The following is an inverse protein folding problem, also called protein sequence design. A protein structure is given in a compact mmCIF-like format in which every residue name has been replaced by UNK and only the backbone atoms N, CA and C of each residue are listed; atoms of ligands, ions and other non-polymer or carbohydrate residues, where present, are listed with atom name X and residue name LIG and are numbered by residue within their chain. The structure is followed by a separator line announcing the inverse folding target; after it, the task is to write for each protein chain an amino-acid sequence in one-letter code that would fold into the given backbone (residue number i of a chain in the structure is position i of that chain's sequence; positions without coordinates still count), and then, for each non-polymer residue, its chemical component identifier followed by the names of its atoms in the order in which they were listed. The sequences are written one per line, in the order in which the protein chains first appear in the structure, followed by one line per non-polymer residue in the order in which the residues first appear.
data_IF_736583255863
#
_entry.id   IF_736583255863
#
_cell.length_a   1.000
_cell.length_b   1.000
_cell.length_c   1.000
_cell.angle_alpha   90.00
_cell.angle_beta   90.00
_cell.angle_gamma   90.00
#
_symmetry.space_group_name_H-M   'P 1'
#
loop_
_entity.id
_entity.type
_entity.pdbx_description
1 polymer ?
#
# COMPACT_ATOMS: atom_id res chain seq x y z
N UNK A 1 8.93 14.93 -14.32
CA UNK A 1 8.00 13.64 -14.96
C UNK A 1 8.17 12.34 -13.58
N UNK A 2 6.96 11.99 -13.07
CA UNK A 2 6.83 11.31 -11.90
C UNK A 2 7.24 9.73 -12.14
N UNK A 3 8.09 9.74 -11.08
CA UNK A 3 9.01 8.44 -11.06
C UNK A 3 7.30 7.18 -10.37
N UNK A 4 7.31 5.99 -10.19
CA UNK A 4 6.80 5.58 -9.09
C UNK A 4 7.05 6.00 -7.72
N UNK A 5 6.44 5.51 -7.07
CA UNK A 5 6.14 6.77 -5.78
C UNK A 5 5.30 5.63 -4.65
N UNK A 6 5.80 5.67 -3.39
CA UNK A 6 4.52 5.07 -2.47
C UNK A 6 3.41 6.05 -2.40
N UNK A 7 2.23 5.65 -1.23
CA UNK A 7 1.10 6.69 -1.29
C UNK A 7 1.96 7.15 0.50
N UNK A 8 0.99 8.57 0.66
CA UNK A 8 1.66 8.99 2.13
C UNK A 8 1.20 8.36 3.29
N UNK A 9 2.39 7.75 4.09
CA UNK A 9 2.26 7.16 5.06
C UNK A 9 3.08 5.49 5.00
N UNK A 10 2.80 5.03 3.74
CA UNK A 10 3.66 4.21 2.99
C UNK A 10 5.21 4.11 3.46
N UNK A 11 5.72 3.32 3.67
CA UNK A 11 7.29 3.56 4.08
C UNK A 11 7.86 2.31 4.76
N UNK A 12 8.86 2.08 4.88
CA UNK A 12 9.87 0.81 6.04
C UNK A 12 9.42 1.14 7.15
N UNK A 13 9.33 0.15 7.87
CA UNK A 13 8.42 -0.28 9.29
C UNK A 13 7.68 0.03 9.70
N UNK A 14 6.68 -0.04 8.52
CA UNK A 14 5.21 0.34 8.39
C UNK A 14 4.50 -0.86 9.13
N UNK A 15 3.13 -0.82 9.90
CA UNK A 15 2.33 -1.56 10.44
C UNK A 15 0.85 -1.88 9.53
N UNK A 16 0.31 -3.05 8.34
CA UNK A 16 -0.47 -3.19 8.06
C UNK A 16 -1.22 -3.75 8.70
N UNK A 17 -2.40 -3.25 8.72
CA UNK A 17 -3.73 -4.14 9.59
C UNK A 17 -3.77 -5.77 9.05
N UNK A 18 -3.88 -6.21 9.76
CA UNK A 18 -3.95 -7.97 9.69
C UNK A 18 -5.69 -8.23 9.68
N UNK A 19 -6.11 -8.99 8.98
CA UNK A 19 -7.50 -9.71 9.30
C UNK A 19 -8.66 -8.42 8.50
N UNK A 20 -7.75 -7.84 7.64
CA UNK A 20 -8.11 -6.75 7.43
C UNK A 20 -9.59 -6.98 6.38
N UNK A 21 -10.99 -6.58 6.65
CA UNK A 21 -11.88 -7.14 5.53
C UNK A 21 -12.27 -5.96 4.83
N UNK A 22 -12.82 -5.79 3.50
CA UNK A 22 -12.12 -7.15 2.20
C UNK A 22 -11.01 -6.89 2.23
N UNK A 23 -9.90 -6.17 2.08
CA UNK A 23 -8.71 -6.45 1.92
C UNK A 23 -7.65 -5.26 2.92
N UNK A 24 -6.30 -5.05 2.93
CA UNK A 24 -5.30 -4.22 3.01
C UNK A 24 -5.05 -3.44 2.01
N UNK A 25 -5.33 -2.16 1.94
CA UNK A 25 -5.08 -1.18 0.48
C UNK A 25 -3.52 -0.74 0.56
N UNK A 26 -3.11 -0.94 -0.77
CA UNK A 26 -1.07 -0.44 -0.28
C UNK A 26 -1.70 0.56 -1.71
N UNK A 27 -1.22 1.96 -1.96
CA UNK A 27 -1.28 2.49 -2.76
C UNK A 27 0.06 3.66 -3.19
N UNK A 28 -0.28 4.65 -4.59
CA UNK A 28 0.59 5.20 -4.63
C UNK A 28 0.50 6.07 -5.76
N UNK A 29 1.52 6.54 -6.09
CA UNK A 29 1.43 7.03 -7.58
C UNK A 29 2.26 6.53 -8.86
N UNK A 30 2.10 6.67 -9.92
CA UNK A 30 3.42 6.21 -11.28
C UNK A 30 2.95 7.21 -12.46
N UNK A 31 3.70 7.01 -13.63
CA UNK A 31 3.15 7.40 -14.87
C UNK A 31 1.66 6.89 -15.10
N UNK A 32 1.10 7.80 -15.87
CA UNK A 32 -0.22 6.90 -16.32
C UNK A 32 0.00 5.89 -17.51
N UNK A 33 -1.21 5.15 -17.43
CA UNK A 33 -1.38 3.93 -18.34
C UNK A 33 -0.02 2.33 -17.57
N UNK A 34 0.91 3.30 -16.88
CA UNK A 34 1.31 1.98 -16.46
C UNK A 34 1.22 0.74 -15.88
N UNK A 35 1.84 -0.24 -15.81
CA UNK A 35 1.53 -1.34 -14.78
C UNK A 35 2.28 -1.28 -13.50
N UNK A 36 1.71 -1.75 -12.51
CA UNK A 36 2.39 -1.68 -11.32
C UNK A 36 2.11 -2.94 -10.76
N UNK A 37 3.57 -3.69 -10.16
CA UNK A 37 3.41 -4.92 -9.69
C UNK A 37 3.56 -4.44 -8.35
N UNK A 38 2.83 -5.31 -7.32
CA UNK A 38 3.27 -4.96 -5.83
C UNK A 38 3.37 -6.93 -5.35
N UNK A 39 4.55 -7.17 -4.51
CA UNK A 39 5.35 -8.42 -4.65
C UNK A 39 5.05 -8.09 -2.98
N UNK A 40 3.91 -9.08 -2.13
CA UNK A 40 4.14 -8.97 -0.75
C UNK A 40 3.84 -10.58 0.03
N UNK A 41 5.34 -11.39 0.76
CA UNK A 41 4.73 -12.22 1.17
C UNK A 41 4.49 -13.61 0.41
N UNK A 42 5.01 -13.74 -1.06
CA UNK A 42 5.42 -14.54 -1.96
C UNK A 42 3.84 -14.51 -2.85
N UNK A 43 2.94 -13.35 -2.78
CA UNK A 43 1.80 -13.16 -3.42
C UNK A 43 2.15 -11.77 -4.59
N UNK A 44 1.74 -11.98 -5.83
CA UNK A 44 2.05 -10.61 -6.59
C UNK A 44 0.34 -10.37 -6.65
N UNK A 45 0.52 -9.22 -6.66
CA UNK A 45 -0.74 -8.04 -7.26
C UNK A 45 -0.40 -7.26 -8.11
N UNK A 46 -1.72 -6.80 -9.03
CA UNK A 46 -1.65 -5.71 -10.03
C UNK A 46 -2.45 -4.65 -9.89
N UNK A 47 -2.09 -3.42 -10.33
CA UNK A 47 -3.24 -2.03 -10.91
C UNK A 47 -2.32 -1.28 -11.97
N UNK A 48 -3.18 -0.84 -12.65
CA UNK A 48 -2.87 0.24 -13.62
C UNK A 48 -2.84 1.48 -13.18
N UNK A 49 -1.81 2.44 -13.67
CA UNK A 49 -2.29 3.71 -12.70
C UNK A 49 -3.01 4.64 -13.96
N UNK A 50 -3.63 4.91 -12.85
CA UNK A 50 -4.96 6.00 -13.39
C UNK A 50 -4.68 7.18 -14.36
N UNK A 51 -4.49 6.78 -15.62
CA UNK A 51 -5.03 8.31 -16.61
C UNK A 51 -5.96 9.12 -16.43
N UNK A 52 -6.98 9.00 -15.70
CA UNK A 52 -8.34 9.26 -15.91
C UNK A 52 -7.71 11.04 -15.74
N UNK A 53 -8.44 12.03 -15.94
CA UNK A 53 -8.73 13.91 -15.75
C UNK A 53 -9.49 13.78 -14.01
N UNK A 54 -8.70 14.54 -12.90
CA UNK A 54 -9.32 14.57 -11.71
C UNK A 54 -8.11 13.84 -10.98
N UNK A 55 -9.11 13.78 -9.70
CA UNK A 55 -8.36 13.47 -8.62
C UNK A 55 -7.95 12.08 -8.49
N UNK A 56 -7.82 11.43 -9.11
CA UNK A 56 -7.15 9.79 -9.49
C UNK A 56 -6.28 9.84 -10.61
N UNK A 57 -6.12 11.06 -10.97
CA UNK A 57 -5.03 10.94 -11.98
C UNK A 57 -3.36 10.48 -11.92
N UNK A 58 -2.76 9.85 -12.36
CA UNK A 58 -1.42 9.14 -11.36
C UNK A 58 -1.53 8.44 -10.35
N UNK A 59 -2.27 7.38 -9.52
CA UNK A 59 -2.64 7.09 -9.06
C UNK A 59 -3.41 5.53 -9.60
N UNK A 60 -2.41 4.25 -8.60
CA UNK A 60 -2.65 3.36 -8.34
C UNK A 60 -3.03 2.72 -6.69
N UNK A 61 -3.71 1.09 -6.79
CA UNK A 61 -4.05 0.90 -5.31
C UNK A 61 -4.33 -0.97 -5.71
N UNK A 62 -3.34 -1.04 -5.44
CA UNK A 62 -3.85 -2.74 -4.73
C UNK A 62 -4.30 -3.41 -3.50
N UNK A 63 -5.01 -4.34 -3.63
CA UNK A 63 -5.74 -4.62 -2.29
C UNK A 63 -5.01 -6.12 -1.67
N UNK A 64 -4.38 -5.37 -0.31
CA UNK A 64 -3.62 -7.18 -0.07
C UNK A 64 -4.59 -7.90 0.86
N UNK A 65 -4.47 -9.26 0.42
CA UNK A 65 -5.29 -10.12 1.22
C UNK A 65 -4.45 -10.36 2.58
N UNK A 66 -4.80 -10.07 3.57
CA UNK A 66 -4.04 -9.96 4.92
C UNK A 66 -5.17 -11.02 6.22
N UNK A 67 -6.41 -12.06 5.25
CA UNK A 67 -6.78 -12.37 6.19
C UNK A 67 -6.38 -13.95 6.87
N UNK A 68 -5.28 -14.01 6.86
CA UNK A 68 -4.44 -15.19 7.36
C UNK A 68 -3.07 -14.90 7.34
N UNK A 69 -2.94 -13.41 7.62
CA UNK A 69 -1.78 -13.25 7.46
C UNK A 69 -0.90 -12.44 8.50
N UNK A 70 -0.83 -13.17 9.18
CA UNK A 70 0.36 -12.08 10.68
C UNK A 70 1.61 -12.18 10.92
N UNK A 71 2.18 -11.29 11.93
CA UNK A 71 3.67 -11.41 11.71
C UNK A 71 4.36 -10.31 11.00
N UNK A 72 5.79 -10.92 10.79
CA UNK A 72 6.50 -10.00 10.13
C UNK A 72 7.69 -9.95 10.75
N UNK A 73 9.42 -9.56 10.04
CA UNK A 73 8.99 -8.36 9.01
C UNK A 73 9.08 -9.02 7.72
N UNK A 74 8.02 -8.57 7.00
CA UNK A 74 8.19 -8.94 5.23
C UNK A 74 9.00 -7.51 4.67
N UNK A 75 9.08 -8.13 3.54
CA UNK A 75 9.41 -6.76 2.46
C UNK A 75 8.55 -6.63 1.48
N UNK A 76 8.34 -5.80 0.81
CA UNK A 76 7.16 -5.33 0.22
C UNK A 76 7.71 -4.99 -1.19
N UNK A 77 7.76 -5.26 -2.12
CA UNK A 77 8.32 -4.78 -3.66
C UNK A 77 7.19 -3.77 -4.38
N UNK A 78 7.64 -2.71 -5.23
CA UNK A 78 6.87 -2.11 -6.14
C UNK A 78 7.39 -2.06 -6.88
N UNK A 79 7.24 -2.51 -8.07
CA UNK A 79 7.73 -2.13 -9.73
C UNK A 79 6.87 -1.95 -10.33
N UNK A 80 7.45 -0.78 -11.32
CA UNK A 80 6.57 -0.44 -12.98
C UNK A 80 7.66 0.13 -13.73
N UNK A 81 7.50 0.09 -14.86
CA UNK A 81 7.95 0.35 -16.13
C UNK A 81 9.62 1.03 -15.73
N UNK A 82 10.14 -0.27 -15.50
CA UNK A 82 11.74 -0.73 -14.74
C UNK A 82 12.34 0.14 -13.24
N UNK A 83 11.09 1.04 -12.59
CA UNK A 83 11.74 1.34 -11.24
C UNK A 83 10.94 0.04 -10.73
N UNK A 84 11.80 0.78 -9.08
CA UNK A 84 11.52 -0.62 -8.08
C UNK A 84 11.79 0.26 -6.92
N UNK A 85 10.85 -0.22 -5.84
CA UNK A 85 10.73 0.25 -4.24
C UNK A 85 10.68 -0.53 -3.84
N UNK A 86 11.75 -1.00 -3.14
CA UNK A 86 12.06 -1.93 -2.10
C UNK A 86 11.45 -1.91 -0.79
N UNK A 87 10.73 -2.19 0.02
CA UNK A 87 9.94 -1.44 1.45
C UNK A 87 10.53 -2.45 2.65
N UNK A 88 11.16 -2.55 3.29
CA UNK A 88 11.76 -3.67 4.33
C UNK A 88 10.80 -3.25 6.05
N UNK A 89 10.88 -4.06 6.50
CA UNK A 89 10.18 -4.19 7.84
C UNK A 89 8.76 -4.32 8.02
N UNK A 90 8.39 -4.17 7.30
CA UNK A 90 6.39 -4.22 7.38
C UNK A 90 6.18 -5.64 7.59
N UNK A 91 5.10 -4.97 8.84
CA UNK A 91 4.86 -5.80 9.96
C UNK A 91 3.36 -6.45 9.26
N UNK A 92 2.52 -7.21 9.56
CA UNK A 92 1.10 -7.15 9.48
C UNK A 92 0.15 -7.76 11.25
N UNK A 93 -0.25 -6.59 11.61
CA UNK A 93 -1.00 -7.00 12.99
C UNK A 93 -2.00 -6.19 13.21
N UNK A 94 -2.57 -5.94 14.40
CA UNK A 94 -3.54 -5.27 15.06
C UNK A 94 -2.96 -3.55 15.04
N UNK A 95 -4.08 -3.01 14.57
CA UNK A 95 -3.46 -1.73 14.81
C UNK A 95 -4.39 -0.96 15.68
N UNK A 96 -3.59 -0.02 17.10
CA UNK A 96 -4.16 0.73 17.58
C UNK A 96 -5.86 1.31 17.34
N UNK A 97 -6.68 1.18 18.84
CA UNK A 97 -8.12 1.58 18.77
C UNK A 97 -8.09 2.93 18.05
N UNK A 98 -7.23 3.76 18.45
CA UNK A 98 -7.50 5.58 17.82
C UNK A 98 -7.77 5.67 16.46
N UNK A 99 -7.61 4.87 15.86
CA UNK A 99 -7.88 4.78 14.10
C UNK A 99 -8.92 4.28 13.93
N UNK A 100 -10.01 5.21 13.50
CA UNK A 100 -11.13 4.98 13.13
C UNK A 100 -11.17 3.50 12.19
N UNK A 101 -12.02 2.74 12.43
CA UNK A 101 -12.60 1.47 11.72
C UNK A 101 -12.70 1.50 10.06
N UNK A 102 -12.82 3.08 9.43
CA UNK A 102 -13.04 3.17 7.87
C UNK A 102 -11.85 3.36 7.34
N UNK A 103 -10.62 3.35 8.91
CA UNK A 103 -9.51 4.23 8.25
C UNK A 103 -8.22 3.57 8.34
N UNK A 104 -8.37 2.15 8.78
CA UNK A 104 -7.30 1.45 9.21
C UNK A 104 -6.64 0.14 8.30
N UNK A 105 -5.78 0.76 7.50
CA UNK A 105 -5.26 0.27 6.47
C UNK A 105 -3.76 -0.05 6.62
N UNK A 106 -3.00 1.04 6.99
CA UNK A 106 -1.22 1.20 7.41
C UNK A 106 -0.88 2.19 8.70
N UNK A 107 -0.32 1.55 9.01
CA UNK A 107 0.55 2.85 10.16
C UNK A 107 1.60 3.09 9.52
N UNK A 108 1.98 3.68 9.03
CA UNK A 108 3.82 4.60 8.70
C UNK A 108 4.54 4.48 9.99
N UNK A 109 5.80 4.83 10.23
CA UNK A 109 6.83 5.13 11.00
C UNK A 109 6.93 6.36 11.59
N UNK A 110 5.79 7.21 11.42
CA UNK A 110 5.74 8.56 11.70
C UNK A 110 4.39 8.75 12.62
N UNK A 111 4.16 7.69 13.33
CA UNK A 111 2.60 7.85 14.32
C UNK A 111 1.42 8.14 14.18
N UNK A 112 0.71 7.94 13.33
CA UNK A 112 -0.76 7.71 12.64
C UNK A 112 -1.11 7.52 11.78
N UNK A 113 -2.61 6.95 12.21
CA UNK A 113 -3.58 6.06 10.72
C UNK A 113 -4.21 7.42 9.66
N UNK A 114 -3.88 6.96 8.70
CA UNK A 114 -4.36 7.54 7.84
C UNK A 114 -5.51 6.93 6.81
N UNK A 115 -6.73 7.56 6.58
CA UNK A 115 -7.49 7.68 5.52
C UNK A 115 -6.88 7.13 3.90
N UNK A 116 -7.09 6.28 2.85
CA UNK A 116 -7.18 6.70 1.73
C UNK A 116 -8.57 7.39 1.35
N UNK A 117 -8.04 8.31 0.69
CA UNK A 117 -9.30 9.72 0.00
C UNK A 117 -11.19 9.06 0.45
N UNK A 118 -11.81 10.48 0.61
CA UNK A 118 -13.34 9.93 0.77
C UNK A 118 -13.63 11.02 -0.48
#
# INVERSE_FOLDING_TARGET
GGGLMLGEGMGPNMVIQGNANPCAPIWGYGRAEELVYVDFNGRRYEDIVDSSVGRRRGKWRVCLDTMQLMGGPFTLLVTSGGDTLSIGGVMVGHLPSNCHNDEQHVVGGGGGCRQFFR
#
